data_IF_052357732249
#
_entry.id   IF_052357732249
#
_cell.length_a   1.000
_cell.length_b   1.000
_cell.length_c   1.000
_cell.angle_alpha   90.00
_cell.angle_beta   90.00
_cell.angle_gamma   90.00
#
_symmetry.space_group_name_H-M   'P 1'
#
loop_
_entity.id
_entity.type
_entity.pdbx_description
1 polymer ?
#
# COMPACT_ATOMS: atom_id res chain seq x y z
N UNK A 1 13.55 -23.89 -51.40
CA UNK A 1 12.50 -22.84 -50.92
C UNK A 1 11.88 -23.25 -49.03
N UNK A 2 13.62 -23.08 -48.80
CA UNK A 2 13.57 -22.91 -47.35
C UNK A 2 14.78 -21.90 -46.63
N UNK A 3 14.98 -20.76 -46.77
CA UNK A 3 15.46 -19.85 -46.25
C UNK A 3 15.22 -18.52 -46.47
N UNK A 4 13.81 -18.10 -45.61
CA UNK A 4 13.46 -16.72 -45.33
C UNK A 4 12.45 -16.62 -44.45
N UNK A 5 12.40 -16.83 -43.34
CA UNK A 5 11.83 -16.73 -41.86
C UNK A 5 12.87 -16.96 -40.49
N UNK A 6 13.86 -16.17 -40.42
CA UNK A 6 14.72 -16.80 -39.21
C UNK A 6 15.06 -15.31 -38.68
N UNK A 7 15.15 -14.25 -39.41
CA UNK A 7 16.04 -13.26 -38.70
C UNK A 7 15.20 -11.81 -38.08
N UNK A 8 14.13 -11.79 -37.49
CA UNK A 8 13.08 -11.02 -37.19
C UNK A 8 13.28 -10.85 -35.58
N UNK A 9 13.32 -12.31 -35.15
CA UNK A 9 13.16 -12.19 -33.51
C UNK A 9 14.41 -11.85 -32.56
N UNK A 10 15.17 -12.06 -32.86
CA UNK A 10 16.82 -11.30 -32.41
C UNK A 10 17.04 -9.84 -32.53
N UNK A 11 16.67 -9.38 -33.28
CA UNK A 11 17.26 -7.87 -32.95
C UNK A 11 16.44 -7.19 -32.32
N UNK A 12 15.02 -7.17 -31.42
CA UNK A 12 14.36 -6.41 -30.85
C UNK A 12 14.91 -7.01 -29.21
N UNK A 13 15.30 -8.27 -28.80
CA UNK A 13 15.72 -7.85 -27.32
C UNK A 13 17.36 -7.66 -26.93
N UNK A 14 17.79 -7.76 -28.45
CA UNK A 14 19.18 -6.81 -28.08
C UNK A 14 19.60 -5.41 -27.49
N UNK A 15 17.97 -4.42 -28.21
CA UNK A 15 18.12 -3.56 -28.45
C UNK A 15 17.11 -2.77 -26.97
N UNK A 16 16.25 -3.08 -26.42
CA UNK A 16 15.84 -3.36 -25.54
C UNK A 16 17.04 -3.50 -24.24
N UNK A 17 17.47 -3.94 -24.11
CA UNK A 17 18.64 -4.52 -22.97
C UNK A 17 19.54 -2.85 -23.32
N UNK A 18 19.88 -2.46 -24.33
CA UNK A 18 20.56 -1.28 -24.58
C UNK A 18 20.26 -0.01 -24.17
N UNK A 19 18.79 0.25 -24.07
CA UNK A 19 18.01 0.90 -23.91
C UNK A 19 17.96 0.86 -22.11
N UNK A 20 17.59 -0.19 -21.40
CA UNK A 20 17.77 -0.36 -19.87
C UNK A 20 19.30 -0.09 -19.59
N UNK A 21 20.28 -0.22 -19.65
CA UNK A 21 21.21 0.38 -19.50
C UNK A 21 21.63 1.85 -19.89
N UNK A 22 21.40 2.14 -20.67
CA UNK A 22 21.17 3.71 -20.92
C UNK A 22 20.27 4.56 -20.13
N UNK A 23 19.09 4.10 -19.41
CA UNK A 23 18.32 4.53 -18.64
C UNK A 23 18.96 4.32 -16.99
N UNK A 24 19.39 3.59 -17.19
CA UNK A 24 19.98 3.00 -15.54
C UNK A 24 21.24 4.02 -15.47
N UNK A 25 22.13 4.04 -16.35
CA UNK A 25 23.30 5.09 -16.33
C UNK A 25 22.70 6.50 -16.28
N UNK A 26 21.69 6.59 -16.92
CA UNK A 26 21.50 8.49 -16.51
C UNK A 26 20.46 8.62 -15.71
N UNK A 27 20.10 7.44 -14.90
CA UNK A 27 19.27 8.28 -13.70
C UNK A 27 19.83 7.73 -12.69
N UNK A 28 21.62 7.20 -12.40
CA UNK A 28 22.65 7.12 -11.88
C UNK A 28 23.04 8.64 -11.57
N UNK A 29 23.67 8.98 -12.93
CA UNK A 29 23.78 10.95 -13.31
C UNK A 29 23.21 11.89 -12.48
N UNK A 30 21.42 11.75 -12.42
CA UNK A 30 20.99 12.77 -11.99
C UNK A 30 20.88 12.79 -10.34
N UNK A 31 21.17 11.50 -10.18
CA UNK A 31 21.12 11.28 -8.41
C UNK A 31 22.53 12.54 -7.92
N UNK A 32 23.55 13.15 -8.43
CA UNK A 32 24.66 13.49 -7.85
C UNK A 32 23.98 15.29 -8.35
N UNK A 33 23.11 16.00 -8.56
CA UNK A 33 22.94 17.31 -8.50
C UNK A 33 21.83 17.70 -7.48
N UNK A 34 21.89 17.55 -6.00
CA UNK A 34 20.99 18.79 -5.25
C UNK A 34 22.12 18.33 -3.93
N UNK A 35 23.45 19.43 -3.84
CA UNK A 35 23.79 20.03 -2.63
C UNK A 35 23.29 21.12 -2.22
N UNK A 36 22.26 21.27 -1.45
CA UNK A 36 21.95 22.41 -0.93
C UNK A 36 22.68 22.79 0.17
N UNK A 37 23.27 23.57 0.43
CA UNK A 37 23.91 24.24 1.10
C UNK A 37 23.10 24.72 2.57
N UNK A 38 22.66 23.48 3.62
CA UNK A 38 22.30 23.32 3.93
C UNK A 38 23.01 24.09 5.54
N UNK A 39 23.07 24.76 6.52
CA UNK A 39 23.67 24.93 7.62
C UNK A 39 23.35 23.76 8.71
N UNK A 40 24.42 22.91 8.87
CA UNK A 40 24.11 21.75 10.11
C UNK A 40 24.32 23.13 11.30
N UNK A 41 23.26 21.91 12.38
CA UNK A 41 23.44 22.46 13.61
C UNK A 41 24.33 22.92 14.45
N UNK A 42 25.62 21.90 14.00
CA UNK A 42 27.17 22.17 14.72
C UNK A 42 27.36 23.94 14.17
N UNK A 43 27.11 24.17 13.07
CA UNK A 43 27.39 25.67 12.55
C UNK A 43 26.52 26.78 12.96
N UNK A 44 25.49 26.17 14.05
CA UNK A 44 24.70 27.87 13.97
C UNK A 44 24.90 28.20 15.77
N UNK A 45 25.28 29.25 15.52
CA UNK A 45 25.38 30.18 16.82
C UNK A 45 24.03 30.76 17.01
N UNK A 46 23.48 30.23 18.32
CA UNK A 46 21.85 30.87 19.00
C UNK A 46 22.21 32.25 19.85
N UNK A 47 21.75 33.21 19.00
CA UNK A 47 21.38 34.48 19.70
C UNK A 47 20.88 34.62 21.32
N UNK A 48 21.90 34.45 21.85
CA UNK A 48 21.30 34.42 23.35
C UNK A 48 22.67 34.06 24.25
N UNK A 49 23.61 33.94 24.17
CA UNK A 49 24.75 33.59 24.97
C UNK A 49 24.21 32.20 25.28
N UNK A 50 23.71 31.40 25.31
CA UNK A 50 23.17 29.91 25.24
C UNK A 50 23.43 29.04 24.51
N UNK A 51 24.42 28.28 25.11
CA UNK A 51 25.50 27.57 24.62
C UNK A 51 25.00 26.02 25.22
N UNK A 52 24.66 25.07 23.58
CA UNK A 52 24.18 23.97 24.20
C UNK A 52 25.47 22.99 23.34
N UNK A 53 25.97 21.69 24.09
CA UNK A 53 27.24 20.58 23.94
C UNK A 53 26.56 19.80 22.28
N UNK A 54 25.35 19.60 22.64
CA UNK A 54 24.60 18.70 21.74
C UNK A 54 23.69 18.81 20.71
N UNK A 55 23.47 18.47 19.79
CA UNK A 55 23.11 19.22 18.75
C UNK A 55 22.67 18.32 17.51
N UNK A 56 21.45 17.69 16.94
CA UNK A 56 21.12 17.16 16.03
C UNK A 56 19.93 17.89 15.05
N UNK A 57 20.55 17.47 14.09
CA UNK A 57 19.42 17.83 12.28
C UNK A 57 18.69 16.67 12.09
N UNK A 58 17.39 16.90 11.88
CA UNK A 58 16.35 16.24 12.81
C UNK A 58 15.75 15.95 10.59
N UNK A 59 15.63 14.57 10.43
CA UNK A 59 15.50 14.48 8.90
C UNK A 59 13.75 14.91 8.17
N UNK A 60 13.35 15.79 8.97
CA UNK A 60 11.90 16.19 8.20
C UNK A 60 12.26 17.54 8.68
N UNK A 61 11.18 18.16 8.20
CA UNK A 61 10.78 19.57 8.52
C UNK A 61 11.38 20.70 8.55
N UNK A 62 13.11 20.64 8.09
CA UNK A 62 14.04 21.53 8.20
C UNK A 62 14.57 22.03 9.89
N UNK A 63 14.11 21.01 10.68
CA UNK A 63 13.97 21.39 11.98
C UNK A 63 15.32 20.46 12.88
N UNK A 64 15.35 20.96 13.87
CA UNK A 64 17.30 21.19 14.70
C UNK A 64 16.99 20.89 15.93
N UNK A 65 17.28 20.36 16.42
CA UNK A 65 17.11 20.18 18.31
C UNK A 65 19.11 20.14 18.61
N UNK A 66 18.60 21.64 19.99
CA UNK A 66 19.72 21.59 20.32
C UNK A 66 19.46 21.45 21.92
N UNK A 67 20.57 20.83 22.83
CA UNK A 67 20.26 20.34 24.15
C UNK A 67 21.98 20.14 24.96
N UNK A 68 20.98 20.33 26.06
CA UNK A 68 22.20 20.16 27.38
C UNK A 68 21.74 19.39 28.47
N UNK A 69 22.07 18.15 28.58
CA UNK A 69 21.66 17.03 29.51
C UNK A 69 22.45 16.90 30.94
N UNK A 70 21.75 17.38 31.91
CA UNK A 70 22.23 17.04 32.93
C UNK A 70 21.90 15.66 33.83
N UNK A 71 22.91 14.67 33.89
CA UNK A 71 22.15 13.53 34.36
C UNK A 71 22.08 13.42 36.37
N UNK A 72 22.73 14.75 37.09
CA UNK A 72 22.85 14.55 38.08
C UNK A 72 21.50 15.09 38.68
N UNK A 73 20.87 16.14 37.80
CA UNK A 73 19.58 16.90 38.24
C UNK A 73 18.19 16.14 37.08
N UNK A 74 18.49 15.46 36.22
CA UNK A 74 17.54 15.03 35.47
C UNK A 74 16.84 16.25 34.84
N UNK A 75 17.93 17.16 34.36
CA UNK A 75 17.58 18.66 33.76
C UNK A 75 17.83 18.38 32.28
N UNK A 76 17.05 18.64 31.43
CA UNK A 76 17.37 18.82 30.14
C UNK A 76 16.84 20.09 29.75
N UNK A 77 17.73 20.72 29.18
CA UNK A 77 17.44 22.22 28.58
C UNK A 77 17.88 22.10 27.28
N UNK A 78 16.98 22.74 26.48
CA UNK A 78 16.83 22.41 24.52
C UNK A 78 16.66 23.81 24.05
N UNK A 79 16.64 23.92 22.74
CA UNK A 79 16.39 24.50 21.54
C UNK A 79 16.02 23.97 20.82
N UNK A 80 14.89 23.69 20.32
CA UNK A 80 14.31 23.66 19.14
C UNK A 80 14.30 24.56 18.30
N UNK A 81 14.75 24.43 17.13
CA UNK A 81 14.48 25.52 15.68
C UNK A 81 14.33 25.06 14.58
N UNK A 82 13.45 25.73 14.14
CA UNK A 82 12.45 25.52 13.07
C UNK A 82 12.66 26.39 11.61
N UNK A 83 13.18 25.96 10.44
CA UNK A 83 13.02 27.40 9.69
C UNK A 83 12.81 26.91 8.37
N UNK A 84 12.43 27.90 7.73
CA UNK A 84 11.88 28.40 6.60
C UNK A 84 10.15 28.16 6.76
N UNK A 85 10.17 29.29 7.87
CA UNK A 85 8.57 29.71 8.52
C UNK A 85 7.99 30.92 8.43
N UNK A 86 6.57 31.15 8.18
CA UNK A 86 6.14 32.24 8.66
C UNK A 86 5.52 32.43 9.94
N UNK A 87 5.33 33.95 10.14
CA UNK A 87 4.36 33.78 11.17
C UNK A 87 2.95 33.70 11.21
N UNK A 88 2.34 33.51 10.49
CA UNK A 88 1.39 32.54 9.88
C UNK A 88 1.53 30.95 10.18
N UNK A 89 2.58 30.65 10.88
CA UNK A 89 2.59 29.20 11.04
C UNK A 89 2.67 28.50 12.59
N UNK A 90 2.08 27.66 13.36
CA UNK A 90 2.86 27.27 14.87
C UNK A 90 3.68 26.03 14.53
N UNK A 91 4.76 25.71 15.39
CA UNK A 91 5.72 24.67 15.81
C UNK A 91 5.45 24.41 17.37
N UNK A 92 6.30 22.71 17.08
CA UNK A 92 6.25 22.38 17.91
C UNK A 92 6.83 21.14 18.19
N UNK A 93 8.00 20.95 19.51
CA UNK A 93 8.42 19.53 19.55
C UNK A 93 8.06 19.26 21.09
N UNK A 94 8.11 17.64 21.02
CA UNK A 94 6.97 17.15 22.14
C UNK A 94 7.82 15.89 22.31
N UNK A 95 7.97 15.31 24.00
CA UNK A 95 8.25 14.20 24.30
C UNK A 95 7.07 13.27 24.36
N UNK A 96 7.02 11.83 23.80
CA UNK A 96 5.75 10.98 24.43
C UNK A 96 6.88 9.90 25.21
N UNK A 97 6.51 9.87 26.17
CA UNK A 97 6.86 8.94 27.34
C UNK A 97 5.90 7.37 27.46
N UNK A 98 5.21 7.33 26.80
CA UNK A 98 4.78 5.72 26.60
C UNK A 98 5.06 5.37 25.23
N UNK A 99 4.81 5.72 24.07
CA UNK A 99 4.86 5.56 22.72
C UNK A 99 6.10 6.32 21.83
N UNK A 100 5.71 5.96 20.59
CA UNK A 100 6.55 6.53 19.61
C UNK A 100 6.07 7.74 18.52
N UNK A 101 4.81 7.99 18.88
CA UNK A 101 3.95 8.54 18.26
C UNK A 101 3.29 9.55 18.41
N UNK A 102 2.24 10.16 17.84
CA UNK A 102 1.81 11.78 18.16
C UNK A 102 0.34 11.20 19.75
N UNK A 103 0.07 10.26 19.40
CA UNK A 103 -0.66 10.65 20.75
C UNK A 103 -0.15 9.98 21.98
N UNK A 104 -0.19 10.93 22.71
CA UNK A 104 0.13 10.44 24.44
C UNK A 104 1.96 11.53 24.36
N UNK A 105 1.18 12.35 23.26
CA UNK A 105 2.89 13.49 23.23
C UNK A 105 2.64 13.98 24.06
N UNK A 106 3.63 15.24 24.82
CA UNK A 106 3.57 15.87 26.20
C UNK A 106 4.37 17.29 25.17
N UNK A 107 3.87 18.26 24.59
CA UNK A 107 4.15 18.92 23.81
C UNK A 107 4.79 20.59 24.26
N UNK A 108 6.04 21.13 23.73
CA UNK A 108 6.01 22.56 23.88
C UNK A 108 5.55 23.48 22.34
N UNK A 109 4.59 24.10 22.36
CA UNK A 109 4.06 24.32 21.54
C UNK A 109 4.03 25.89 21.17
N UNK A 110 4.76 27.20 20.15
CA UNK A 110 5.02 28.25 19.71
C UNK A 110 4.11 28.49 18.38
N UNK A 111 4.04 30.01 19.02
CA UNK A 111 3.26 30.59 17.28
C UNK A 111 3.20 32.03 17.73
N UNK A 112 3.49 33.23 16.50
CA UNK A 112 3.63 34.42 16.54
C UNK A 112 1.77 34.62 16.42
N UNK A 113 1.76 35.60 17.82
CA UNK A 113 0.36 36.50 17.66
C UNK A 113 -0.16 36.97 16.85
N UNK A 114 -1.72 37.37 16.57
CA UNK A 114 -2.03 38.55 15.84
C UNK A 114 -1.27 39.91 15.84
N UNK A 115 -0.82 39.85 17.14
CA UNK A 115 -0.14 41.18 17.94
C UNK A 115 1.36 41.32 17.83
N UNK A 116 1.71 40.61 16.97
CA UNK A 116 3.17 40.19 16.42
C UNK A 116 3.90 39.63 18.07
N UNK A 117 3.39 39.57 19.20
CA UNK A 117 4.21 38.55 20.37
C UNK A 117 4.37 37.19 20.03
N UNK A 118 5.36 36.71 20.51
CA UNK A 118 5.54 35.15 20.55
C UNK A 118 5.10 34.08 21.62
N UNK A 119 4.15 33.21 21.01
CA UNK A 119 3.08 33.04 22.58
C UNK A 119 3.79 31.29 22.77
N UNK A 120 4.53 30.96 23.50
CA UNK A 120 5.02 29.77 23.75
C UNK A 120 4.51 29.06 25.08
N UNK A 121 3.91 27.75 25.50
CA UNK A 121 3.34 26.97 26.07
C UNK A 121 3.01 25.44 25.83
N UNK A 122 2.91 24.90 26.92
CA UNK A 122 2.46 23.14 26.98
C UNK A 122 1.37 23.00 26.38
N UNK A 123 1.75 21.59 25.74
CA UNK A 123 -0.06 20.97 25.04
C UNK A 123 0.21 19.56 25.38
N UNK A 124 -0.79 18.83 26.58
CA UNK A 124 -0.93 17.50 26.61
C UNK A 124 -1.81 17.09 25.36
N UNK A 125 -0.96 16.17 24.71
CA UNK A 125 -2.07 15.24 23.33
C UNK A 125 -2.44 14.14 23.57
N UNK A 126 -3.16 13.80 24.17
CA UNK A 126 -4.40 12.50 24.17
C UNK A 126 -4.09 11.80 22.78
N UNK A 127 -4.95 12.60 22.23
CA UNK A 127 -5.68 12.10 21.04
C UNK A 127 -5.31 12.96 19.63
N UNK A 128 -5.36 12.50 18.47
CA UNK A 128 -5.53 13.08 17.07
C UNK A 128 -6.51 14.22 16.43
N UNK A 129 -7.32 14.31 17.10
CA UNK A 129 -8.08 15.10 17.70
C UNK A 129 -7.58 16.48 18.33
N UNK A 130 -6.53 17.10 18.65
CA UNK A 130 -6.12 18.21 19.45
C UNK A 130 -6.17 19.17 18.88
N UNK A 131 -6.53 19.97 19.34
CA UNK A 131 -6.59 21.97 19.08
C UNK A 131 -5.27 22.20 19.75
N UNK A 132 -4.22 21.22 20.14
CA UNK A 132 -3.20 21.94 21.01
C UNK A 132 -3.21 23.06 21.92
N UNK A 133 -4.15 22.61 22.75
CA UNK A 133 -4.80 23.23 23.65
C UNK A 133 -3.77 23.07 25.51
N UNK A 134 -3.61 24.38 25.96
CA UNK A 134 -2.88 24.15 26.88
C UNK A 134 -3.83 23.47 28.08
N UNK A 135 -1.96 22.77 28.45
CA UNK A 135 -2.32 21.85 29.99
C UNK A 135 -0.96 21.79 30.15
N UNK A 136 -1.29 21.25 31.88
CA UNK A 136 0.06 20.73 31.78
C UNK A 136 0.74 19.46 31.81
N UNK A 137 1.81 18.95 31.90
CA UNK A 137 2.83 18.09 31.14
C UNK A 137 3.20 17.01 32.44
N UNK A 138 3.42 16.05 32.70
CA UNK A 138 3.53 14.95 33.63
C UNK A 138 4.80 15.10 34.14
N UNK A 139 5.87 16.45 33.54
CA UNK A 139 7.06 16.62 33.94
C UNK A 139 7.14 18.05 33.57
N UNK A 140 8.14 18.45 34.78
CA UNK A 140 8.09 19.66 34.78
C UNK A 140 8.89 20.73 33.87
N UNK A 141 8.25 21.85 33.50
CA UNK A 141 8.88 22.80 32.30
C UNK A 141 9.08 23.94 32.88
N UNK A 142 9.96 24.97 33.06
CA UNK A 142 10.57 26.00 33.21
C UNK A 142 11.17 26.37 31.91
N UNK A 143 11.87 28.21 32.01
CA UNK A 143 12.52 28.75 31.08
C UNK A 143 11.81 28.89 29.77
N UNK A 144 10.51 28.40 29.35
CA UNK A 144 9.84 28.52 28.47
C UNK A 144 9.28 29.63 27.66
N UNK A 145 10.39 29.71 26.69
CA UNK A 145 10.37 30.74 25.85
C UNK A 145 10.56 30.59 23.92
N UNK A 146 9.30 31.41 23.30
CA UNK A 146 9.82 31.34 21.65
C UNK A 146 10.54 32.51 21.00
N UNK A 147 11.20 32.23 19.86
CA UNK A 147 11.81 33.80 19.31
C UNK A 147 10.94 33.17 17.53
N UNK A 148 10.82 34.88 16.93
CA UNK A 148 10.77 34.29 15.61
C UNK A 148 11.65 35.56 14.97
N UNK A 149 12.62 35.21 13.93
CA UNK A 149 13.19 36.05 13.32
C UNK A 149 13.44 35.36 12.12
N UNK A 150 14.30 35.92 11.20
CA UNK A 150 14.85 35.68 10.04
C UNK A 150 14.26 34.40 9.70
N UNK A 151 12.97 33.86 9.66
CA UNK A 151 12.00 33.06 8.83
C UNK A 151 11.65 31.63 9.81
N UNK A 152 12.46 31.92 11.38
CA UNK A 152 12.88 30.62 12.14
C UNK A 152 11.95 31.26 13.25
N UNK A 153 11.16 29.79 13.59
CA UNK A 153 10.79 29.98 15.63
C UNK A 153 11.78 29.04 15.92
N UNK A 154 12.53 29.44 16.85
CA UNK A 154 12.93 28.89 18.00
C UNK A 154 12.38 28.92 19.67
N UNK A 155 12.25 27.21 19.69
CA UNK A 155 11.29 27.07 21.51
C UNK A 155 12.84 26.65 21.99
N UNK A 156 13.11 27.50 23.85
CA UNK A 156 13.94 27.27 24.29
C UNK A 156 13.13 26.70 25.98
N UNK A 157 13.02 25.86 26.34
CA UNK A 157 12.88 25.16 27.39
C UNK A 157 14.04 24.69 28.10
N UNK A 158 13.50 24.43 29.71
CA UNK A 158 14.10 23.30 30.67
C UNK A 158 13.42 22.66 31.27
N UNK A 159 13.20 20.89 30.96
CA UNK A 159 12.62 20.13 31.34
C UNK A 159 13.18 19.67 32.15
N UNK A 160 12.36 18.93 33.34
CA UNK A 160 12.27 17.89 35.21
C UNK A 160 12.09 16.49 33.99
N UNK A 161 12.88 15.83 33.75
CA UNK A 161 12.78 14.17 33.06
C UNK A 161 12.60 13.42 34.65
N UNK A 162 11.05 13.43 34.61
CA UNK A 162 11.31 11.78 36.15
C UNK A 162 11.52 10.68 35.70
N UNK A 163 12.02 10.41 34.54
CA UNK A 163 12.50 8.96 34.28
C UNK A 163 13.73 8.76 34.45
N UNK A 164 14.54 7.96 34.91
CA UNK A 164 15.90 7.33 34.86
C UNK A 164 16.88 6.90 33.43
N UNK A 165 16.00 6.96 32.45
CA UNK A 165 16.13 6.53 31.13
C UNK A 165 16.68 7.81 30.15
N UNK A 166 18.07 7.48 29.72
CA UNK A 166 18.09 8.51 28.45
C UNK A 166 18.00 8.65 27.65
N UNK A 167 17.10 7.76 27.12
CA UNK A 167 16.22 8.18 25.71
C UNK A 167 14.64 8.39 25.64
N UNK A 168 14.73 9.04 24.95
CA UNK A 168 13.65 9.93 25.18
C UNK A 168 12.64 9.97 23.52
N UNK A 169 11.61 9.17 23.60
CA UNK A 169 10.77 9.17 22.03
C UNK A 169 9.84 10.60 22.00
N UNK A 170 10.39 11.10 20.34
CA UNK A 170 9.98 12.49 20.11
C UNK A 170 9.40 12.75 19.33
N UNK A 171 8.61 13.80 18.77
CA UNK A 171 7.87 13.77 18.03
C UNK A 171 8.32 15.84 17.69
N UNK A 172 7.77 16.19 16.28
CA UNK A 172 8.29 17.73 15.77
C UNK A 172 7.32 17.55 14.78
N UNK A 173 6.42 18.58 15.22
CA UNK A 173 5.74 19.31 13.61
C UNK A 173 5.91 20.81 13.59
N UNK A 174 4.75 20.91 12.32
CA UNK A 174 4.18 22.59 12.02
C UNK A 174 2.82 22.75 11.13
N UNK A 175 2.42 23.45 11.46
CA UNK A 175 1.08 24.08 11.13
C UNK A 175 0.44 25.39 11.03
N UNK A 176 -0.10 25.27 10.50
CA UNK A 176 -0.81 26.68 10.17
C UNK A 176 -1.64 27.36 11.17
N UNK A 177 -1.53 28.94 11.19
CA UNK A 177 -2.35 29.71 12.06
C UNK A 177 -3.28 30.18 11.98
N UNK A 178 -5.07 29.95 12.22
CA UNK A 178 -5.66 31.20 11.66
C UNK A 178 -6.01 32.46 12.54
N UNK A 179 -5.88 33.64 12.73
CA UNK A 179 -6.15 34.24 14.26
C UNK A 179 -5.39 34.03 15.18
N UNK A 180 -5.45 33.65 16.37
CA UNK A 180 -4.56 32.85 17.64
C UNK A 180 -5.03 31.31 17.42
N UNK A 181 -5.59 30.57 16.59
CA UNK A 181 -6.19 29.24 16.70
C UNK A 181 -5.27 28.44 15.76
N UNK A 182 -4.47 27.28 16.35
CA UNK A 182 -3.77 26.11 15.49
C UNK A 182 -4.51 25.53 14.81
N UNK A 183 -4.10 24.97 13.99
CA UNK A 183 -4.78 24.32 12.78
C UNK A 183 -4.51 23.20 12.65
N UNK A 184 -4.86 21.87 11.97
CA UNK A 184 -4.46 20.61 11.85
C UNK A 184 -2.98 20.75 11.16
N UNK A 185 -1.92 20.29 11.19
CA UNK A 185 -1.01 19.90 10.49
C UNK A 185 -1.08 18.97 9.53
N UNK A 186 -0.22 18.94 8.73
CA UNK A 186 -0.59 17.85 7.16
C UNK A 186 -0.72 16.52 7.63
N UNK A 187 -1.80 15.30 7.40
CA UNK A 187 -1.90 14.04 7.47
C UNK A 187 -0.71 13.10 6.93
N UNK A 188 0.33 14.05 6.03
CA UNK A 188 0.64 12.93 4.91
C UNK A 188 2.22 13.46 5.01
N UNK A 189 3.14 12.38 4.39
CA UNK A 189 4.55 13.38 4.16
C UNK A 189 5.36 13.58 5.38
N UNK A 190 6.36 14.05 4.95
CA UNK A 190 7.17 15.25 5.82
C UNK A 190 6.71 14.95 7.77
N UNK A 191 5.53 15.54 7.92
CA UNK A 191 4.22 15.33 8.95
C UNK A 191 4.75 14.50 9.67
N UNK A 192 3.95 13.20 8.95
CA UNK A 192 3.77 11.69 9.44
C UNK A 192 5.51 10.89 9.54
N UNK A 193 6.19 11.22 9.41
CA UNK A 193 7.74 10.76 9.49
C UNK A 193 8.73 11.84 10.47
N UNK A 194 7.63 12.88 11.16
CA UNK A 194 8.62 13.59 12.21
C UNK A 194 8.31 13.02 13.45
N UNK A 195 9.15 11.92 13.45
CA UNK A 195 9.23 11.20 14.99
C UNK A 195 10.66 10.29 14.81
N UNK A 196 10.96 10.05 16.14
CA UNK A 196 12.22 9.42 16.40
C UNK A 196 12.74 9.24 18.15
N UNK A 197 13.63 8.39 18.23
CA UNK A 197 13.67 8.52 19.56
C UNK A 197 15.55 9.17 19.85
N UNK A 198 15.92 9.90 20.93
CA UNK A 198 17.08 10.40 21.13
C UNK A 198 17.63 9.97 22.17
N UNK A 199 18.96 9.42 22.22
CA UNK A 199 19.51 9.18 23.48
C UNK A 199 19.98 10.35 23.95
N UNK A 200 19.94 11.46 25.01
CA UNK A 200 20.53 12.32 25.32
C UNK A 200 21.98 12.61 25.59
N UNK A 201 21.94 11.75 26.51
CA UNK A 201 23.84 11.48 26.39
C UNK A 201 24.92 11.10 25.51
N UNK A 202 24.34 10.01 24.58
CA UNK A 202 25.73 10.10 23.42
C UNK A 202 25.11 10.68 22.08
N UNK A 203 23.88 11.66 22.10
CA UNK A 203 23.07 12.15 20.75
C UNK A 203 22.80 11.18 19.69
N UNK A 204 22.78 10.02 20.10
CA UNK A 204 22.39 8.90 19.19
C UNK A 204 20.85 9.55 18.79
N UNK A 205 21.20 9.08 17.43
CA UNK A 205 19.03 9.39 17.15
C UNK A 205 19.00 8.53 16.01
N UNK A 206 17.40 7.71 16.82
CA UNK A 206 17.27 7.31 15.42
C UNK A 206 15.99 7.18 15.36
N UNK A 207 15.88 7.29 13.57
CA UNK A 207 14.15 7.48 13.25
C UNK A 207 13.14 6.25 13.61
N UNK A 208 12.67 5.75 14.44
CA UNK A 208 12.58 4.76 15.18
C UNK A 208 10.84 4.37 14.29
N UNK A 209 10.31 5.07 13.76
CA UNK A 209 8.90 4.88 13.20
C UNK A 209 8.55 5.36 11.83
N UNK A 210 8.91 6.30 11.21
CA UNK A 210 8.58 6.57 9.94
C UNK A 210 8.97 5.42 8.98
N UNK A 211 10.48 5.24 9.10
CA UNK A 211 10.79 4.16 7.25
C UNK A 211 10.09 2.68 7.84
N UNK A 212 10.01 2.71 8.91
CA UNK A 212 9.85 0.91 9.05
C UNK A 212 8.75 0.77 9.15
N UNK A 213 7.70 1.15 9.73
CA UNK A 213 5.72 1.57 9.40
C UNK A 213 5.57 1.84 7.93
N UNK A 214 6.18 2.71 7.56
CA UNK A 214 5.98 3.06 5.54
C UNK A 214 6.37 1.67 4.78
N UNK A 215 7.91 1.21 5.04
CA UNK A 215 7.46 -0.06 4.86
C UNK A 215 6.80 -1.25 4.86
N UNK A 216 6.92 -1.56 6.30
CA UNK A 216 5.78 -2.42 6.25
C UNK A 216 4.22 -2.04 5.59
N UNK A 217 3.73 -1.05 5.82
CA UNK A 217 2.49 -0.61 4.87
C UNK A 217 3.10 -0.61 2.96
N UNK A 218 3.72 -0.08 3.00
CA UNK A 218 3.86 -0.87 1.26
C UNK A 218 4.44 -2.28 0.99
N UNK A 219 4.54 -3.02 1.55
CA UNK A 219 4.95 -4.12 1.60
C UNK A 219 3.68 -4.72 1.76
N UNK A 220 2.48 -4.52 3.12
CA UNK A 220 1.01 -4.77 2.94
C UNK A 220 0.51 -4.35 1.57
N UNK A 221 0.66 -3.35 1.27
CA UNK A 221 0.13 -3.03 0.08
C UNK A 221 0.32 -3.90 -1.11
N UNK A 222 1.68 -3.90 -1.57
CA UNK A 222 1.85 -4.95 -2.48
C UNK A 222 1.68 -6.12 -2.62
N UNK A 223 1.90 -6.76 -1.47
CA UNK A 223 1.54 -8.35 -1.11
C UNK A 223 0.11 -8.09 -1.78
N UNK A 224 -0.78 -7.43 -1.11
CA UNK A 224 -2.00 -7.52 -1.42
C UNK A 224 -2.63 -7.16 -2.59
N UNK A 225 -2.08 -5.89 -3.46
CA UNK A 225 -2.40 -5.77 -4.95
C UNK A 225 -1.73 -7.34 -5.72
N UNK A 226 -0.65 -7.60 -5.36
CA UNK A 226 -0.42 -8.71 -5.91
C UNK A 226 -1.40 -10.45 -5.76
N UNK A 227 -1.32 -10.47 -4.33
CA UNK A 227 -2.07 -11.14 -4.50
C UNK A 227 -3.58 -11.66 -4.91
N UNK A 228 -4.67 -10.69 -3.93
CA UNK A 228 -5.70 -10.74 -4.35
C UNK A 228 -6.11 -9.87 -5.23
N UNK A 229 -5.62 -8.71 -5.91
CA UNK A 229 -6.13 -7.81 -6.80
C UNK A 229 -4.95 -8.15 -8.57
N UNK A 230 -4.83 -9.45 -8.22
CA UNK A 230 -4.12 -9.83 -9.63
C UNK A 230 -4.37 -11.24 -9.88
N UNK A 231 -3.28 -11.92 -8.59
CA UNK A 231 -3.52 -13.48 -9.10
C UNK A 231 -4.80 -14.52 -8.70
N UNK A 232 -5.48 -13.46 -8.06
CA UNK A 232 -6.87 -13.99 -7.62
C UNK A 232 -7.87 -14.05 -8.97
N UNK A 233 -7.74 -12.75 -9.83
CA UNK A 233 -8.26 -12.72 -11.33
C UNK A 233 -7.96 -13.56 -12.04
N UNK A 234 -6.23 -13.81 -12.14
CA UNK A 234 -5.59 -14.63 -13.01
C UNK A 234 -5.85 -16.17 -13.21
N UNK A 235 -6.11 -16.60 -11.56
CA UNK A 235 -6.47 -18.12 -11.58
C UNK A 235 -8.01 -17.95 -11.79
N UNK A 236 -8.85 -17.12 -11.86
CA UNK A 236 -10.22 -17.26 -12.21
C UNK A 236 -10.01 -17.38 -13.92
N UNK A 237 -9.69 -16.71 -14.07
CA UNK A 237 -9.36 -16.13 -16.19
C UNK A 237 -9.00 -17.89 -16.61
N UNK A 238 -7.77 -18.32 -15.98
CA UNK A 238 -7.23 -19.57 -15.85
C UNK A 238 -8.83 -20.31 -16.18
N UNK A 239 -9.39 -21.09 -15.27
CA UNK A 239 -10.27 -21.56 -14.73
C UNK A 239 -11.40 -21.65 -15.85
N UNK A 240 -12.04 -20.48 -16.13
CA UNK A 240 -13.31 -20.17 -17.12
C UNK A 240 -12.52 -20.48 -18.51
N UNK A 241 -11.64 -20.12 -19.01
CA UNK A 241 -10.69 -20.26 -20.50
C UNK A 241 -10.06 -21.55 -20.84
N UNK A 242 -9.18 -21.89 -20.07
CA UNK A 242 -8.80 -22.89 -20.38
C UNK A 242 -9.30 -24.48 -20.07
N UNK A 243 -10.29 -24.15 -19.64
CA UNK A 243 -11.62 -25.64 -19.25
C UNK A 243 -12.18 -26.13 -20.60
N UNK A 244 -12.44 -24.44 -21.80
CA UNK A 244 -12.68 -24.84 -22.68
C UNK A 244 -12.53 -25.69 -23.90
N UNK A 245 -10.87 -26.27 -23.23
CA UNK A 245 -10.18 -26.94 -24.30
C UNK A 245 -10.37 -28.17 -23.49
N UNK A 246 -10.19 -29.45 -24.43
CA UNK A 246 -9.95 -30.40 -24.22
C UNK A 246 -8.79 -31.16 -24.10
N UNK A 247 -7.64 -30.61 -24.79
CA UNK A 247 -6.65 -30.68 -24.70
C UNK A 247 -5.99 -29.84 -23.27
N UNK A 248 -6.42 -29.28 -22.36
CA UNK A 248 -6.01 -28.87 -21.54
C UNK A 248 -6.70 -29.43 -19.88
N UNK A 249 -7.22 -30.44 -20.22
CA UNK A 249 -7.83 -31.16 -19.10
C UNK A 249 -6.63 -32.08 -19.19
N UNK A 250 -6.25 -32.50 -17.74
CA UNK A 250 -6.57 -31.95 -16.48
C UNK A 250 -5.55 -30.30 -15.79
N UNK A 251 -4.66 -30.22 -16.78
CA UNK A 251 -4.05 -29.43 -17.15
C UNK A 251 -4.37 -27.96 -16.18
N UNK A 252 -5.55 -27.22 -16.92
CA UNK A 252 -6.48 -26.34 -16.37
C UNK A 252 -6.79 -26.00 -15.04
N UNK A 253 -6.81 -27.33 -14.28
CA UNK A 253 -7.34 -27.34 -12.65
C UNK A 253 -6.27 -27.31 -12.39
N UNK A 254 -5.49 -27.80 -12.27
CA UNK A 254 -4.13 -27.92 -11.64
C UNK A 254 -3.40 -26.38 -11.76
N UNK A 255 -3.31 -25.95 -12.90
CA UNK A 255 -3.06 -24.29 -13.17
C UNK A 255 -3.64 -22.91 -12.17
N UNK A 256 -5.31 -23.20 -12.31
CA UNK A 256 -5.90 -22.77 -11.35
C UNK A 256 -6.05 -22.66 -9.77
N UNK A 257 -5.60 -24.01 -9.44
CA UNK A 257 -5.20 -24.40 -7.90
C UNK A 257 -4.22 -24.32 -7.37
N UNK A 258 -3.10 -24.07 -8.48
CA UNK A 258 -1.39 -23.60 -8.21
C UNK A 258 -1.57 -22.30 -8.15
N UNK A 259 -2.31 -21.31 -9.21
CA UNK A 259 -2.20 -20.40 -9.11
C UNK A 259 -2.98 -19.45 -7.65
N UNK A 260 -4.35 -20.24 -7.34
CA UNK A 260 -4.71 -19.34 -6.17
C UNK A 260 -4.60 -20.02 -5.03
N UNK A 261 -3.44 -20.91 -4.87
CA UNK A 261 -2.80 -21.53 -3.82
C UNK A 261 -1.79 -20.10 -3.29
N UNK A 262 -0.72 -19.96 -4.36
CA UNK A 262 0.18 -18.89 -4.06
C UNK A 262 -0.48 -17.91 -3.82
N UNK A 263 -1.88 -17.33 -4.33
CA UNK A 263 -2.43 -15.98 -4.32
C UNK A 263 -3.08 -15.85 -3.09
N UNK A 264 -3.39 -16.82 -2.36
CA UNK A 264 -3.65 -17.14 -0.67
C UNK A 264 -2.96 -16.89 0.05
N UNK A 265 -1.84 -17.89 -0.17
CA UNK A 265 -0.87 -17.70 0.53
C UNK A 265 0.22 -16.53 1.12
N UNK A 266 0.58 -16.14 -0.27
CA UNK A 266 1.25 -14.63 0.04
C UNK A 266 0.32 -13.73 0.51
N UNK A 267 -1.42 -13.78 -0.10
CA UNK A 267 -2.51 -12.97 0.88
C UNK A 267 -2.75 -12.95 2.25
N UNK A 268 -2.44 -14.25 3.06
CA UNK A 268 -1.99 -14.36 4.25
C UNK A 268 -1.25 -13.56 5.00
N UNK A 269 -0.06 -13.29 4.15
CA UNK A 269 0.82 -12.70 4.70
C UNK A 269 0.98 -11.29 4.68
N UNK A 270 -0.03 -10.72 3.58
CA UNK A 270 -0.40 -9.49 3.44
C UNK A 270 -1.85 -8.78 4.60
N UNK A 271 -2.49 -9.83 4.16
CA UNK A 271 -3.26 -9.36 5.46
C UNK A 271 -2.88 -9.40 7.34
N UNK A 272 -2.08 -10.69 7.60
CA UNK A 272 -1.39 -10.35 9.01
C UNK A 272 -0.39 -9.15 9.01
N UNK A 273 0.29 -8.85 8.04
CA UNK A 273 0.64 -7.11 8.07
C UNK A 273 0.24 -6.27 8.36
N UNK A 274 -1.30 -6.06 7.42
CA UNK A 274 -2.38 -5.35 8.03
C UNK A 274 -2.66 -5.20 9.34
N UNK A 275 -3.12 -6.58 10.11
CA UNK A 275 -3.56 -6.81 11.68
C UNK A 275 -2.81 -5.52 12.47
N UNK A 276 -1.30 -6.67 12.07
CA UNK A 276 0.17 -5.67 12.78
C UNK A 276 0.27 -4.10 12.59
N UNK A 277 0.22 -3.63 11.52
CA UNK A 277 -0.30 -2.09 11.26
C UNK A 277 -1.37 -1.61 12.36
N UNK A 278 -2.68 -2.58 12.10
CA UNK A 278 -4.23 -1.82 12.90
C UNK A 278 -3.66 -1.74 14.59
N UNK A 279 -3.19 -2.97 15.07
CA UNK A 279 -2.77 -2.55 16.23
C UNK A 279 -1.30 -1.98 16.54
N UNK A 280 -0.67 -1.37 16.25
CA UNK A 280 0.18 -0.33 15.91
C UNK A 280 -0.17 0.88 15.73
N UNK A 281 -1.88 1.06 15.34
CA UNK A 281 -2.44 2.34 15.51
C UNK A 281 -3.81 2.54 15.26
N UNK A 282 -3.52 2.04 16.70
CA UNK A 282 -5.13 2.09 17.67
C UNK A 282 -6.20 3.47 18.06
N UNK A 283 -5.88 4.32 17.57
CA UNK A 283 -5.81 5.74 17.01
C UNK A 283 -7.27 6.36 15.77
N UNK A 284 -6.35 5.49 14.87
CA UNK A 284 -6.86 6.21 13.31
C UNK A 284 -7.89 4.28 13.44
N UNK A 285 -9.10 4.76 12.73
CA UNK A 285 -9.59 3.33 12.68
C UNK A 285 -10.28 3.73 10.80
N UNK A 286 -9.24 2.83 9.99
CA UNK A 286 -9.94 2.97 9.00
C UNK A 286 -10.51 1.71 8.60
N UNK A 287 -11.90 1.91 9.33
CA UNK A 287 -12.90 0.75 9.50
C UNK A 287 -13.34 -0.11 8.76
N UNK A 288 -13.85 0.88 7.63
CA UNK A 288 -14.20 0.49 6.19
C UNK A 288 -13.40 -0.59 5.33
N UNK A 289 -11.43 -0.26 5.40
CA UNK A 289 -10.69 -1.14 4.81
C UNK A 289 -10.21 -1.93 5.52
N UNK A 290 -10.45 -1.68 6.69
CA UNK A 290 -10.39 -3.55 7.41
C UNK A 290 -11.57 -4.15 7.49
N UNK A 291 -12.74 -3.54 7.46
CA UNK A 291 -13.68 -4.58 7.41
C UNK A 291 -14.14 -5.45 6.87
N UNK A 292 -13.73 -4.82 4.75
CA UNK A 292 -13.77 -5.20 4.06
C UNK A 292 -12.74 -6.31 4.01
N UNK A 293 -11.36 -6.30 4.78
CA UNK A 293 -9.88 -6.89 4.35
C UNK A 293 -10.33 -8.30 5.14
N UNK A 294 -11.16 -7.74 6.11
CA UNK A 294 -11.56 -8.94 7.23
C UNK A 294 -13.04 -10.24 6.61
N UNK A 295 -13.17 -9.64 5.77
CA UNK A 295 -14.69 -10.37 5.44
C UNK A 295 -13.92 -11.01 3.48
N UNK A 296 -13.22 -10.27 3.25
CA UNK A 296 -12.65 -10.76 2.39
C UNK A 296 -11.79 -12.49 2.39
N UNK A 297 -10.72 -11.88 3.44
CA UNK A 297 -9.82 -12.58 4.31
C UNK A 297 -11.02 -14.40 4.20
N UNK A 298 -11.98 -14.11 5.05
CA UNK A 298 -12.93 -15.23 5.47
C UNK A 298 -13.55 -15.84 4.33
N UNK A 299 -13.86 -15.12 3.45
CA UNK A 299 -14.36 -15.72 1.77
C UNK A 299 -13.32 -16.26 1.57
N UNK A 300 -11.79 -16.26 1.33
CA UNK A 300 -10.79 -16.64 0.42
C UNK A 300 -10.09 -18.25 0.93
N UNK A 301 -10.70 -18.03 2.51
CA UNK A 301 -10.08 -19.43 3.32
C UNK A 301 -11.85 -20.05 2.98
N UNK A 302 -12.80 -19.72 2.74
CA UNK A 302 -13.91 -20.68 2.47
C UNK A 302 -13.81 -20.86 0.79
N UNK A 303 -13.08 -20.29 0.19
CA UNK A 303 -12.57 -20.90 -1.28
C UNK A 303 -11.68 -22.10 -0.85
N UNK A 304 -10.74 -21.89 -0.23
CA UNK A 304 -9.52 -22.82 -0.04
C UNK A 304 -10.62 -24.32 0.77
N UNK A 305 -11.06 -24.39 1.26
CA UNK A 305 -12.22 -25.14 1.41
C UNK A 305 -12.84 -26.25 0.73
N UNK A 306 -13.33 -24.92 -0.22
CA UNK A 306 -13.88 -25.69 -1.49
C UNK A 306 -13.27 -27.04 -2.05
N UNK A 307 -11.76 -26.90 -2.04
CA UNK A 307 -11.19 -27.86 -2.65
C UNK A 307 -11.25 -29.08 -2.03
N UNK A 308 -11.24 -29.02 -0.31
CA UNK A 308 -11.60 -30.63 0.60
C UNK A 308 -13.20 -30.81 0.08
N UNK A 309 -13.80 -29.97 0.14
CA UNK A 309 -15.48 -30.52 0.03
C UNK A 309 -15.80 -30.26 -1.10
N UNK A 310 -14.58 -30.30 -2.10
CA UNK A 310 -15.17 -30.85 -3.98
C UNK A 310 -16.48 -32.20 -4.52
N UNK A 311 -17.63 -32.14 -4.60
CA UNK A 311 -17.54 -33.30 -4.72
C UNK A 311 -18.05 -34.19 -6.13
N UNK A 312 -17.69 -35.17 -6.30
CA UNK A 312 -17.47 -35.99 -7.55
C UNK A 312 -18.07 -35.45 -8.62
N UNK A 313 -17.82 -35.59 -9.93
CA UNK A 313 -19.22 -34.80 -11.06
C UNK A 313 -20.16 -35.35 -10.73
N UNK A 314 -19.93 -36.77 -10.81
CA UNK A 314 -21.45 -37.07 -10.63
C UNK A 314 -22.58 -37.21 -9.65
N UNK A 315 -21.82 -36.86 -8.26
CA UNK A 315 -22.83 -36.01 -7.52
C UNK A 315 -23.94 -34.83 -7.30
N UNK A 316 -25.25 -35.36 -6.22
CA UNK A 316 -25.83 -34.11 -6.78
C UNK A 316 -25.66 -33.13 -6.14
N UNK A 317 -24.75 -33.03 -5.21
CA UNK A 317 -24.48 -32.07 -4.50
C UNK A 317 -23.21 -30.91 -5.65
N UNK A 318 -22.46 -31.39 -6.32
CA UNK A 318 -21.63 -30.86 -7.23
C UNK A 318 -22.32 -29.53 -7.97
N UNK A 319 -23.72 -29.62 -8.05
CA UNK A 319 -23.94 -28.66 -8.63
C UNK A 319 -24.14 -27.17 -7.38
N UNK A 320 -24.89 -27.45 -6.26
CA UNK A 320 -24.54 -26.34 -5.55
C UNK A 320 -23.53 -25.77 -5.28
N UNK A 321 -22.18 -27.17 -5.03
CA UNK A 321 -21.27 -26.74 -4.79
C UNK A 321 -20.40 -25.80 -5.94
N UNK A 322 -20.70 -26.00 -7.48
CA UNK A 322 -20.79 -25.06 -8.00
C UNK A 322 -21.02 -23.79 -8.46
N UNK A 323 -22.39 -23.59 -7.79
CA UNK A 323 -22.74 -22.46 -7.11
C UNK A 323 -22.03 -21.66 -6.02
N UNK A 324 -21.67 -21.99 -5.21
CA UNK A 324 -21.22 -21.64 -3.40
C UNK A 324 -19.69 -21.39 -4.42
N UNK A 325 -18.46 -21.95 -5.05
CA UNK A 325 -17.96 -21.65 -5.37
C UNK A 325 -17.44 -20.60 -6.83
N UNK A 326 -18.55 -20.11 -7.57
CA UNK A 326 -18.53 -19.30 -8.28
C UNK A 326 -19.24 -17.66 -7.42
N UNK A 327 -19.92 -18.26 -6.66
CA UNK A 327 -20.88 -16.90 -6.36
C UNK A 327 -19.58 -15.98 -5.00
N UNK A 328 -19.40 -17.10 -4.19
CA UNK A 328 -18.09 -16.42 -3.52
C UNK A 328 -16.92 -16.12 -3.89
N UNK A 329 -16.39 -16.54 -4.99
CA UNK A 329 -14.91 -16.69 -6.24
C UNK A 329 -15.41 -15.15 -6.75
N UNK A 330 -16.70 -14.82 -6.80
CA UNK A 330 -16.09 -13.69 -7.76
C UNK A 330 -16.73 -12.17 -6.52
N UNK A 331 -17.24 -12.85 -5.52
CA UNK A 331 -17.43 -11.89 -4.38
C UNK A 331 -15.51 -11.18 -3.94
N UNK A 332 -14.57 -12.51 -3.62
CA UNK A 332 -13.74 -12.27 -3.68
C UNK A 332 -12.71 -11.72 -4.49
N UNK A 333 -13.09 -11.60 -5.59
CA UNK A 333 -12.85 -10.43 -6.88
C UNK A 333 -12.63 -9.36 -6.64
N UNK A 334 -14.18 -9.32 -6.43
CA UNK A 334 -14.82 -7.96 -6.58
C UNK A 334 -14.14 -6.97 -4.90
N UNK A 335 -14.62 -7.77 -3.64
CA UNK A 335 -14.06 -7.33 -3.22
C UNK A 335 -12.69 -6.39 -2.53
N UNK A 336 -11.95 -7.35 -3.39
CA UNK A 336 -10.19 -7.48 -3.67
C UNK A 336 -10.11 -5.94 -3.89
N UNK A 337 -10.51 -5.63 -5.50
CA UNK A 337 -10.50 -4.57 -6.21
C UNK A 337 -11.05 -3.62 -5.36
N UNK A 338 -11.96 -3.20 -4.74
CA UNK A 338 -12.45 -2.68 -3.91
C UNK A 338 -11.64 -2.04 -2.65
N UNK A 339 -11.38 -3.07 -2.14
CA UNK A 339 -10.34 -2.66 -1.05
C UNK A 339 -8.85 -2.57 -1.33
N UNK A 340 -8.92 -2.42 -2.65
CA UNK A 340 -7.46 -2.11 -3.18
C UNK A 340 -7.46 -0.91 -3.20
N UNK A 341 -8.38 -0.32 -3.66
CA UNK A 341 -8.67 1.08 -4.00
C UNK A 341 -8.90 1.91 -3.47
N UNK A 342 -9.56 1.36 -1.96
CA UNK A 342 -9.52 2.52 -0.47
C UNK A 342 -8.07 2.10 0.00
N UNK A 343 -7.46 1.16 -0.03
CA UNK A 343 -5.94 0.88 0.74
C UNK A 343 -5.32 2.04 -0.14
N UNK A 344 -5.07 2.39 -1.38
CA UNK A 344 -4.73 3.04 -2.29
C UNK A 344 -5.15 4.90 -1.73
N UNK A 345 -6.32 5.16 -1.37
CA UNK A 345 -6.68 6.21 -0.71
C UNK A 345 -6.06 6.90 0.46
N UNK A 346 -5.44 5.04 1.52
CA UNK A 346 -5.01 5.46 2.91
C UNK A 346 -3.65 5.65 2.53
N UNK A 347 -2.92 4.91 2.19
CA UNK A 347 -1.49 5.22 1.48
C UNK A 347 -1.12 6.25 1.09
N UNK A 348 -2.17 6.91 -0.11
CA UNK A 348 -1.84 8.50 -0.52
C UNK A 348 -0.63 8.13 -1.38
N UNK A 349 0.01 6.96 -2.15
CA UNK A 349 0.81 6.91 -2.77
C UNK A 349 0.85 8.02 -4.16
N UNK A 350 1.75 7.87 -4.84
CA UNK A 350 2.08 8.47 -6.20
C UNK A 350 0.78 8.24 -7.03
N UNK A 351 0.69 9.16 -7.67
CA UNK A 351 -0.70 8.47 -8.86
C UNK A 351 -0.26 7.47 -9.92
N UNK A 352 1.00 7.36 -10.09
CA UNK A 352 1.52 6.78 -10.74
C UNK A 352 1.46 4.97 -10.23
N UNK A 353 1.05 4.79 -8.96
CA UNK A 353 1.38 3.20 -8.76
C UNK A 353 -0.76 3.12 -9.00
N UNK A 354 -1.21 3.57 -8.67
CA UNK A 354 -2.83 3.64 -8.72
C UNK A 354 -3.26 3.48 -10.19
N UNK A 355 -2.47 4.13 -10.97
CA UNK A 355 -2.41 4.47 -12.76
C UNK A 355 -2.28 2.76 -13.05
N UNK A 356 -1.05 2.52 -12.66
CA UNK A 356 0.00 1.05 -13.40
C UNK A 356 -1.55 0.30 -12.47
N UNK A 357 -2.17 0.14 -11.89
CA UNK A 357 -2.82 -1.08 -11.12
C UNK A 357 -4.54 -0.74 -12.00
N UNK A 358 -4.60 0.48 -12.11
CA UNK A 358 -6.12 0.52 -13.14
C UNK A 358 -5.61 0.17 -14.40
N UNK A 359 -4.19 0.30 -14.79
CA UNK A 359 -3.82 -0.16 -16.48
C UNK A 359 -3.80 -1.93 -16.27
N UNK A 360 -3.06 -2.66 -14.95
CA UNK A 360 -3.70 -4.11 -14.64
C UNK A 360 -5.27 -4.69 -15.07
N UNK A 361 -5.73 -4.09 -14.14
CA UNK A 361 -7.52 -4.54 -14.16
C UNK A 361 -7.81 -3.94 -15.68
N UNK A 362 -7.85 -3.09 -16.23
CA UNK A 362 -8.08 -3.20 -17.86
C UNK A 362 -7.37 -4.25 -18.92
N UNK A 363 -6.17 -4.40 -18.49
CA UNK A 363 -5.59 -5.57 -19.56
C UNK A 363 -6.44 -6.93 -19.33
N UNK A 364 -6.42 -7.32 -17.86
CA UNK A 364 -7.22 -8.12 -17.58
C UNK A 364 -8.37 -8.53 -17.77
N UNK A 365 -9.15 -7.48 -18.27
CA UNK A 365 -10.75 -7.14 -18.62
C UNK A 365 -10.68 -7.14 -19.77
N UNK A 366 -9.83 -6.66 -20.68
CA UNK A 366 -9.83 -6.52 -22.15
C UNK A 366 -9.38 -7.82 -22.25
N UNK A 367 -8.66 -9.09 -21.78
CA UNK A 367 -7.77 -10.46 -22.02
C UNK A 367 -9.54 -11.48 -21.42
N UNK A 368 -10.10 -10.55 -21.06
CA UNK A 368 -11.47 -11.51 -20.00
C UNK A 368 -12.09 -11.22 -21.47
N UNK A 369 -12.90 -10.45 -21.61
CA UNK A 369 -13.65 -10.31 -22.88
C UNK A 369 -13.44 -11.17 -24.47
N UNK A 370 -11.97 -10.44 -24.61
CA UNK A 370 -11.45 -11.41 -25.80
C UNK A 370 -11.72 -13.06 -25.74
N UNK A 371 -10.86 -13.31 -24.89
CA UNK A 371 -11.02 -14.77 -24.56
C UNK A 371 -12.28 -15.04 -24.48
N UNK A 372 -13.97 -14.37 -24.00
CA UNK A 372 -14.69 -15.14 -24.09
C UNK A 372 -15.64 -15.39 -25.35
N UNK A 373 -15.11 -13.57 -26.60
CA UNK A 373 -15.87 -13.73 -27.44
C UNK A 373 -15.06 -15.45 -28.28
N UNK A 374 -13.71 -15.47 -28.03
CA UNK A 374 -12.81 -16.35 -28.54
C UNK A 374 -13.81 -18.30 -28.64
N UNK A 375 -14.23 -18.00 -27.02
CA UNK A 375 -14.18 -19.45 -26.27
C UNK A 375 -16.06 -19.57 -27.07
N UNK A 376 -16.38 -18.66 -27.14
CA UNK A 376 -17.83 -18.79 -27.88
C UNK A 376 -17.92 -18.94 -29.25
N UNK A 377 -17.26 -18.53 -29.76
CA UNK A 377 -16.43 -18.78 -31.35
C UNK A 377 -16.28 -20.32 -31.21
N UNK A 378 -15.40 -21.11 -30.81
CA UNK A 378 -15.23 -22.47 -30.89
C UNK A 378 -16.20 -23.41 -30.10
N UNK A 379 -17.20 -23.12 -29.31
CA UNK A 379 -18.48 -23.80 -28.77
C UNK A 379 -19.45 -23.53 -30.15
N UNK A 380 -19.48 -22.96 -30.62
CA UNK A 380 -20.66 -22.24 -31.72
C UNK A 380 -20.05 -23.34 -32.88
N UNK A 381 -18.61 -23.08 -32.89
CA UNK A 381 -18.01 -23.78 -34.04
C UNK A 381 -18.35 -25.40 -33.83
N UNK A 382 -17.98 -26.01 -32.94
CA UNK A 382 -18.07 -27.37 -32.60
C UNK A 382 -20.05 -27.74 -32.38
N UNK A 383 -20.58 -27.20 -31.99
CA UNK A 383 -21.66 -27.68 -32.23
C UNK A 383 -22.18 -27.73 -33.71
N UNK A 384 -22.33 -26.65 -34.34
CA UNK A 384 -22.15 -26.70 -36.39
C UNK A 384 -21.59 -28.17 -36.53
N UNK A 385 -20.40 -28.64 -36.40
CA UNK A 385 -19.85 -29.77 -36.67
C UNK A 385 -20.36 -31.03 -36.16
N UNK A 386 -20.91 -30.83 -35.34
CA UNK A 386 -21.63 -32.25 -34.57
C UNK A 386 -22.82 -32.41 -35.06
N UNK A 387 -23.74 -30.87 -35.74
CA UNK A 387 -24.60 -31.53 -35.95
C UNK A 387 -24.30 -31.48 -37.62
N UNK A 388 -23.29 -31.08 -38.17
CA UNK A 388 -23.14 -31.92 -39.47
C UNK A 388 -22.56 -33.10 -39.48
N UNK A 389 -21.78 -33.78 -38.52
CA UNK A 389 -21.50 -35.25 -38.24
C UNK A 389 -22.95 -35.99 -38.16
N UNK A 390 -24.02 -35.32 -38.31
CA UNK A 390 -25.23 -35.99 -37.55
C UNK A 390 -26.38 -36.44 -38.82
N UNK A 391 -25.96 -35.46 -39.90
CA UNK A 391 -26.85 -35.58 -40.55
C UNK A 391 -26.07 -36.54 -41.60
N UNK A 392 -27.62 -37.75 -42.12
CA UNK A 392 -27.48 -38.86 -42.94
C UNK A 392 -26.72 -38.55 -44.15
N UNK A 393 -25.93 -39.24 -44.62
CA UNK A 393 -25.66 -38.85 -45.81
C UNK A 393 -26.65 -39.78 -47.16
N UNK A 394 -27.73 -38.99 -47.68
CA UNK A 394 -28.72 -38.97 -48.51
C UNK A 394 -28.18 -39.47 -49.74
N UNK A 395 -27.79 -41.05 -49.84
CA UNK A 395 -27.39 -41.73 -51.14
C UNK A 395 -29.10 -41.92 -52.11
N UNK A 396 -28.46 -40.83 -52.72
CA UNK A 396 -28.92 -41.27 -54.35
C UNK A 396 -27.97 -41.42 -55.69
N UNK A 397 -27.83 -41.87 -56.44
CA UNK A 397 -27.91 -42.41 -57.72
C UNK A 397 -26.94 -43.70 -57.82
N UNK A 398 -28.05 -43.75 -58.66
CA UNK A 398 -27.85 -45.04 -59.94
C UNK A 398 -26.64 -46.45 -60.20
N UNK A 399 -28.31 -47.25 -60.11
CA UNK A 399 -27.88 -48.40 -61.28
C UNK A 399 -29.10 -49.02 -61.16
N UNK A 400 -29.62 -49.46 -62.44
CA UNK A 400 -29.08 -49.88 -63.66
C UNK A 400 -30.12 -51.06 -64.44
N UNK A 401 -30.56 -50.29 -65.72
CA UNK A 401 -31.66 -50.84 -66.11
C UNK A 401 -31.49 -52.77 -66.73
N UNK A 402 -32.53 -53.45 -66.37
CA UNK A 402 -33.23 -54.94 -67.06
C UNK A 402 -33.25 -56.06 -66.35
N UNK A 403 -34.16 -56.85 -66.59
CA UNK A 403 -34.30 -58.34 -66.20
C UNK A 403 -36.27 -58.44 -66.35
N UNK A 404 -36.67 -58.58 -67.28
CA UNK A 404 -38.48 -59.15 -66.67
C UNK A 404 -37.97 -60.55 -66.45
N UNK A 405 -39.26 -60.50 -65.79
CA UNK A 405 -39.91 -61.78 -65.24
C UNK A 405 -41.10 -62.25 -64.26
N UNK A 406 -42.02 -62.33 -64.75
CA UNK A 406 -43.61 -63.02 -64.21
C UNK A 406 -44.33 -63.11 -62.46
N UNK A 407 -44.88 -62.19 -62.22
CA UNK A 407 -46.23 -62.17 -61.58
C UNK A 407 -46.48 -64.17 -61.44
N UNK A 408 -46.68 -63.97 -60.08
CA UNK A 408 -48.04 -64.63 -59.70
C UNK A 408 -48.35 -64.28 -58.19
N UNK A 409 -49.36 -64.11 -58.10
CA UNK A 409 -50.33 -63.85 -56.74
C UNK A 409 -50.63 -65.32 -55.77
N UNK A 410 -50.82 -65.04 -54.36
CA UNK A 410 -51.12 -65.56 -53.41
C UNK A 410 -50.90 -65.85 -52.07
N UNK A 411 -51.18 -65.50 -51.05
CA UNK A 411 -52.97 -65.68 -50.67
C UNK A 411 -52.79 -66.98 -49.59
N UNK A 412 -53.00 -66.73 -48.20
CA UNK A 412 -53.07 -66.94 -46.94
C UNK A 412 -52.47 -67.11 -45.77
#
# INVERSE_FOLDING_TARGET
MRRCMRTNADGGAATMARMLELVLSLSVLMSMIFSSTAQSCKSYALSSNKTFRACNDLPYLNSYLHWNYDSSSNKLQIAYRHTGITSSRWVAWAINPTSTGMAGSQALVAYQQTDGTMRAYTSPISSYQTSLQEGKLSFDVSDLSATLANNEIIIFATIGLSNTSTTVNHVWQDGAVSGNATQVHATSGANVQSMGTLNLLSGESSSTGGNDRIRKRNIHGVLNAVSWGILMPIGALIARYLKAFKSADPAWFYLHVGCQSIAYIVGVAGWGTGLKLGSESASIQYDAHRTIGIILFCLGTLQVFALLLRPKPDHKYRFYWNIYHHLVGYSVIILSIINIFKGFSILNPDKKWKNAYIGVIAALSFNAVWLEGYTWYLVVKRKRSEIAGKMPHGMNGSNGVNGFGARQRQGV
#
